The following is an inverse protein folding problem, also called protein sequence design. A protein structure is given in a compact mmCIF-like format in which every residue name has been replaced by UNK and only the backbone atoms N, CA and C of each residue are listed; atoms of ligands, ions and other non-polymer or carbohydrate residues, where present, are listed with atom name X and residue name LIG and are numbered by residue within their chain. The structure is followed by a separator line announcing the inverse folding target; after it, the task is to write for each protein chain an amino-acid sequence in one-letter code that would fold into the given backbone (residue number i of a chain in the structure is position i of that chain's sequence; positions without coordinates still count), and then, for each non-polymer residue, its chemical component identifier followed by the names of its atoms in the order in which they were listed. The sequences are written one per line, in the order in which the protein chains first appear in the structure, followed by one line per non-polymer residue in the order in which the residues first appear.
data_IF_463675282118
#
_entry.id   IF_463675282118
#
_cell.length_a   1.000
_cell.length_b   1.000
_cell.length_c   1.000
_cell.angle_alpha   90.00
_cell.angle_beta   90.00
_cell.angle_gamma   90.00
#
_symmetry.space_group_name_H-M   'P 1'
#
loop_
_entity.id
_entity.type
_entity.pdbx_description
1 polymer ?
#
# COMPACT_ATOMS: atom_id res chain seq x y z
N UNK A 1 21.28 -6.66 42.59
CA UNK A 1 20.94 -7.81 41.63
C UNK A 1 20.53 -7.19 40.12
N UNK A 2 19.71 -7.23 39.85
CA UNK A 2 18.30 -6.87 39.16
C UNK A 2 19.05 -5.73 38.39
N UNK A 3 19.23 -4.47 38.82
CA UNK A 3 19.66 -3.06 38.26
C UNK A 3 21.07 -3.69 37.27
N UNK A 4 22.22 -4.44 37.57
CA UNK A 4 23.10 -4.87 37.03
C UNK A 4 22.52 -5.70 35.72
N UNK A 5 21.87 -5.92 36.09
CA UNK A 5 21.27 -7.33 34.63
C UNK A 5 20.50 -6.46 33.60
N UNK A 6 19.53 -5.75 34.27
CA UNK A 6 18.87 -4.63 33.14
C UNK A 6 19.90 -4.00 32.50
N UNK A 7 20.61 -2.90 33.01
CA UNK A 7 21.51 -2.50 32.01
C UNK A 7 22.70 -3.38 31.73
N UNK A 8 23.12 -4.67 31.70
CA UNK A 8 23.48 -5.40 31.10
C UNK A 8 23.24 -5.37 30.12
N UNK A 9 21.84 -6.15 30.02
CA UNK A 9 20.80 -6.32 29.02
C UNK A 9 20.32 -5.19 27.83
N UNK A 10 19.95 -4.06 28.16
CA UNK A 10 20.33 -3.07 27.33
C UNK A 10 21.17 -2.38 26.68
N UNK A 11 22.28 -2.61 27.17
CA UNK A 11 23.38 -2.68 26.73
C UNK A 11 24.05 -3.81 25.35
N UNK A 12 23.42 -4.73 25.98
CA UNK A 12 23.51 -5.85 24.89
C UNK A 12 22.46 -5.95 23.50
N UNK A 13 21.60 -5.44 23.77
CA UNK A 13 20.20 -5.74 22.87
C UNK A 13 20.03 -4.11 22.49
N UNK A 14 20.39 -3.39 22.75
CA UNK A 14 20.79 -1.69 22.12
C UNK A 14 19.49 -1.21 22.09
N UNK A 15 19.02 -0.67 21.10
CA UNK A 15 17.65 0.05 20.84
C UNK A 15 16.58 -0.95 19.90
N UNK A 16 16.28 -1.64 20.21
CA UNK A 16 15.34 -2.61 19.17
C UNK A 16 13.83 -1.73 18.43
N UNK A 17 13.79 -0.47 18.78
CA UNK A 17 13.31 0.17 17.98
C UNK A 17 13.57 0.81 16.91
N UNK A 18 12.77 1.03 15.54
CA UNK A 18 13.25 1.76 14.25
C UNK A 18 13.51 3.02 14.90
N UNK A 19 14.19 4.17 14.29
CA UNK A 19 14.14 5.71 13.87
C UNK A 19 13.94 5.88 12.89
N UNK A 20 13.06 5.27 11.92
CA UNK A 20 12.02 5.61 11.13
C UNK A 20 10.67 6.30 11.17
N UNK A 21 10.36 7.42 10.99
CA UNK A 21 10.64 8.56 9.58
C UNK A 21 11.93 9.40 9.91
N UNK A 22 12.84 9.52 11.19
CA UNK A 22 13.53 10.33 11.03
C UNK A 22 15.17 9.60 10.85
N UNK A 23 15.17 8.65 11.16
CA UNK A 23 16.19 7.79 10.66
C UNK A 23 16.02 7.23 9.16
N UNK A 24 17.30 6.21 9.06
CA UNK A 24 16.91 5.65 7.82
C UNK A 24 15.97 4.45 7.72
N UNK A 25 15.44 4.05 6.69
CA UNK A 25 14.21 3.01 7.02
C UNK A 25 15.30 1.79 7.43
N UNK A 26 14.53 1.01 8.12
CA UNK A 26 14.87 -0.51 7.92
C UNK A 26 15.53 -1.27 7.08
N UNK A 27 16.83 -2.13 7.11
CA UNK A 27 17.60 -2.61 6.03
C UNK A 27 15.87 -3.95 5.13
N UNK A 28 15.82 -3.72 4.29
CA UNK A 28 14.70 -4.71 3.85
C UNK A 28 15.75 -5.71 2.93
N UNK A 29 14.59 -7.11 2.74
CA UNK A 29 15.09 -8.30 2.08
C UNK A 29 15.67 -8.37 0.69
N UNK A 30 16.56 -8.47 0.71
CA UNK A 30 17.04 -8.72 -1.24
C UNK A 30 16.07 -8.84 -2.07
N UNK A 31 15.03 -9.72 -1.95
CA UNK A 31 13.63 -10.08 -2.21
C UNK A 31 12.69 -9.11 -2.20
N UNK A 32 12.58 -8.26 -1.68
CA UNK A 32 11.74 -7.18 -1.14
C UNK A 32 11.45 -6.47 -2.94
N UNK A 33 12.30 -6.05 -3.56
CA UNK A 33 11.85 -5.64 -4.89
C UNK A 33 11.70 -4.23 -4.69
N UNK A 34 10.75 -3.87 -4.70
CA UNK A 34 10.46 -1.96 -4.12
C UNK A 34 9.35 -1.86 -5.26
N UNK A 35 9.37 -0.73 -5.32
CA UNK A 35 8.47 0.10 -6.88
C UNK A 35 9.40 -0.29 -7.41
N UNK A 36 8.33 -0.26 -8.89
CA UNK A 36 8.28 -0.22 -10.26
C UNK A 36 8.88 1.04 -11.03
N UNK A 37 9.81 0.72 -11.36
CA UNK A 37 9.88 2.22 -12.54
C UNK A 37 9.48 1.34 -14.75
N UNK A 38 9.23 2.47 -14.89
CA UNK A 38 8.46 2.12 -16.51
C UNK A 38 9.22 3.11 -17.39
N UNK A 39 10.38 3.24 -17.78
CA UNK A 39 10.63 3.75 -18.80
C UNK A 39 10.57 3.62 -20.35
N UNK A 40 9.05 3.49 -21.23
CA UNK A 40 8.34 3.26 -21.68
C UNK A 40 9.19 3.97 -23.05
N UNK A 41 9.82 4.86 -23.43
CA UNK A 41 11.10 5.14 -24.04
C UNK A 41 11.92 4.41 -24.33
N UNK A 42 11.97 3.50 -23.93
CA UNK A 42 13.03 2.14 -24.32
C UNK A 42 12.49 1.00 -24.61
N UNK A 43 11.64 0.92 -24.93
CA UNK A 43 10.58 -0.16 -25.56
C UNK A 43 10.54 0.05 -26.80
N UNK A 44 11.23 -1.33 -27.79
CA UNK A 44 10.99 -0.82 -29.29
C UNK A 44 9.36 -1.22 -29.66
N UNK A 45 9.55 -0.57 -30.71
CA UNK A 45 7.48 -0.02 -31.62
C UNK A 45 6.54 -1.34 -31.60
N UNK A 46 7.55 -2.81 -31.63
CA UNK A 46 6.34 -3.86 -31.79
C UNK A 46 6.57 -4.60 -30.12
N UNK A 47 7.33 -4.24 -29.22
CA UNK A 47 7.69 -5.51 -28.21
C UNK A 47 6.62 -5.32 -27.00
N UNK A 48 5.65 -6.42 -26.88
CA UNK A 48 4.87 -6.98 -25.86
C UNK A 48 5.25 -7.96 -25.65
N UNK A 49 6.68 -7.93 -24.77
CA UNK A 49 7.10 -9.39 -24.23
C UNK A 49 6.47 -9.28 -22.44
N UNK A 50 6.38 -8.31 -22.01
CA UNK A 50 5.75 -8.40 -20.70
C UNK A 50 4.21 -8.25 -20.43
N UNK A 51 3.54 -8.20 -21.89
CA UNK A 51 2.03 -8.51 -21.63
C UNK A 51 1.88 -9.64 -20.98
N UNK A 52 1.55 -10.79 -21.86
CA UNK A 52 1.73 -12.21 -22.24
C UNK A 52 2.24 -13.11 -20.13
N UNK A 53 3.27 -12.66 -20.03
CA UNK A 53 3.42 -12.74 -18.84
C UNK A 53 3.08 -12.24 -16.90
N UNK A 54 1.60 -10.97 -17.33
CA UNK A 54 1.71 -10.29 -16.75
C UNK A 54 0.24 -11.22 -15.67
N UNK A 55 0.11 -11.75 -14.74
CA UNK A 55 -1.22 -12.81 -14.63
C UNK A 55 -2.35 -12.07 -14.34
N UNK A 56 -2.26 -10.82 -14.11
CA UNK A 56 -3.34 -9.82 -13.49
C UNK A 56 -3.99 -8.32 -14.85
N UNK A 57 -2.96 -8.83 -15.84
CA UNK A 57 -3.24 -7.54 -16.86
C UNK A 57 -3.34 -6.44 -16.40
N UNK A 58 -2.02 -6.41 -15.15
CA UNK A 58 -1.29 -4.75 -15.05
C UNK A 58 -1.52 -3.94 -15.90
N UNK A 59 0.09 -5.14 -17.03
CA UNK A 59 0.29 -4.26 -17.97
C UNK A 59 -0.40 -4.39 -19.21
N UNK A 60 -0.70 -3.58 -20.17
CA UNK A 60 -0.97 -3.08 -21.62
C UNK A 60 -0.21 -2.50 -22.48
N UNK A 61 -0.42 -2.82 -23.18
CA UNK A 61 0.22 -2.65 -24.83
C UNK A 61 -0.62 -2.59 -26.02
N UNK A 62 -0.75 -1.59 -26.80
CA UNK A 62 -1.45 -1.44 -28.02
C UNK A 62 -0.39 -0.76 -29.27
N UNK A 63 0.00 -1.50 -30.01
CA UNK A 63 1.25 -0.54 -30.40
C UNK A 63 0.30 -0.05 -31.84
N UNK A 64 0.97 1.65 -31.83
CA UNK A 64 1.74 2.34 -31.59
C UNK A 64 2.35 2.62 -30.41
N UNK A 65 0.66 2.67 -29.18
CA UNK A 65 1.14 3.27 -27.86
C UNK A 65 1.99 2.54 -27.45
N UNK A 66 2.15 3.41 -26.34
CA UNK A 66 3.70 2.61 -25.23
C UNK A 66 2.82 2.34 -24.37
N UNK A 67 3.62 1.16 -23.82
CA UNK A 67 3.33 0.15 -22.85
C UNK A 67 2.74 1.66 -21.62
N UNK A 68 1.91 0.17 -20.74
CA UNK A 68 1.07 0.84 -19.54
C UNK A 68 1.10 0.01 -18.42
N UNK A 69 1.58 0.45 -17.05
CA UNK A 69 2.19 -0.54 -16.38
C UNK A 69 0.87 0.38 -15.09
N UNK A 70 -0.14 -0.48 -14.68
CA UNK A 70 -0.73 -0.27 -13.17
C UNK A 70 -0.53 -0.93 -11.94
N UNK A 71 0.28 0.02 -11.27
CA UNK A 71 1.10 -0.73 -10.04
C UNK A 71 -0.39 -1.06 -8.86
N UNK A 72 -1.86 -0.61 -9.13
CA UNK A 72 -2.85 -0.64 -8.75
C UNK A 72 -3.10 -2.18 -8.58
N UNK A 73 -3.13 -2.89 -9.90
CA UNK A 73 -3.65 -4.29 -10.38
C UNK A 73 -2.28 -5.14 -10.44
N UNK A 74 -0.83 -4.23 -9.84
CA UNK A 74 0.38 -5.18 -9.77
C UNK A 74 0.44 -6.25 -8.96
N UNK A 75 0.92 -7.64 -8.75
CA UNK A 75 0.97 -8.54 -7.92
C UNK A 75 2.52 -8.45 -7.37
N UNK A 76 3.71 -7.37 -7.91
CA UNK A 76 4.99 -7.25 -7.71
C UNK A 76 6.52 -8.58 -7.70
N UNK A 77 5.80 -9.71 -8.34
CA UNK A 77 5.91 -10.51 -8.89
C UNK A 77 7.13 -10.54 -9.88
N UNK A 78 8.03 -9.29 -10.19
CA UNK A 78 8.77 -8.99 -11.15
C UNK A 78 9.04 -9.76 -12.50
N UNK A 79 8.16 -10.94 -12.78
CA UNK A 79 8.13 -11.48 -13.98
C UNK A 79 8.26 -10.94 -14.90
N UNK A 80 7.56 -9.58 -15.35
CA UNK A 80 7.53 -8.38 -16.31
C UNK A 80 9.29 -7.93 -16.49
N UNK A 81 9.88 -7.79 -15.47
CA UNK A 81 10.94 -7.18 -15.38
C UNK A 81 11.96 -8.48 -15.82
N UNK A 82 11.53 -9.94 -15.39
CA UNK A 82 13.00 -10.37 -16.28
C UNK A 82 12.55 -11.01 -17.67
N UNK A 83 11.17 -10.89 -18.09
CA UNK A 83 11.43 -10.92 -19.11
C UNK A 83 11.41 -9.41 -20.36
N UNK A 84 11.82 -8.34 -19.41
CA UNK A 84 11.97 -7.22 -20.49
C UNK A 84 13.23 -7.43 -21.21
N UNK A 85 13.55 -7.23 -22.67
CA UNK A 85 14.29 -7.67 -23.14
C UNK A 85 15.35 -5.56 -23.45
N UNK A 86 14.53 -4.66 -23.30
CA UNK A 86 15.19 -3.78 -23.41
C UNK A 86 15.77 -3.09 -21.60
N UNK A 87 15.13 -3.57 -20.64
CA UNK A 87 14.79 -3.22 -19.71
C UNK A 87 14.22 -1.92 -19.00
N UNK A 88 13.23 -1.76 -19.83
CA UNK A 88 12.31 -0.91 -19.40
C UNK A 88 11.40 -0.75 -18.31
N UNK A 89 11.45 -1.70 -17.84
CA UNK A 89 11.00 -2.70 -16.66
C UNK A 89 12.03 -2.58 -15.48
N UNK A 90 11.95 -2.18 -14.28
CA UNK A 90 12.90 -2.14 -13.32
C UNK A 90 12.19 -2.53 -12.06
N UNK A 91 13.00 -2.95 -11.08
CA UNK A 91 12.42 -2.94 -9.17
C UNK A 91 13.51 -1.65 -8.81
N UNK A 92 13.13 -0.87 -8.40
CA UNK A 92 14.09 -0.03 -7.63
C UNK A 92 14.24 0.07 -6.15
N UNK A 93 13.61 -0.95 -5.75
CA UNK A 93 13.81 -1.31 -4.15
C UNK A 93 13.28 -0.13 -2.96
N UNK A 94 12.80 1.01 -4.06
CA UNK A 94 11.91 1.81 -3.07
C UNK A 94 10.43 1.18 -2.63
N UNK A 95 10.44 1.42 -0.87
CA UNK A 95 9.44 1.01 -0.09
C UNK A 95 8.13 1.88 -0.74
N UNK A 96 8.11 3.25 -1.08
CA UNK A 96 7.37 4.26 -1.09
C UNK A 96 6.28 4.28 -2.50
N UNK A 97 5.24 3.72 -1.97
CA UNK A 97 4.29 3.70 -2.95
C UNK A 97 2.62 3.95 -2.84
N UNK A 98 2.38 4.66 -1.84
CA UNK A 98 1.14 5.08 -1.71
C UNK A 98 0.82 6.32 -2.28
N UNK A 99 -0.04 6.75 -3.10
CA UNK A 99 -1.24 7.54 -3.71
C UNK A 99 -2.14 7.54 -3.21
N UNK A 100 -3.00 9.25 -3.17
CA UNK A 100 -4.01 9.87 -3.00
C UNK A 100 -5.04 9.65 -4.18
N UNK A 101 -4.47 9.01 -5.22
CA UNK A 101 -5.66 9.14 -6.43
C UNK A 101 -4.97 7.59 -6.99
N UNK A 102 -5.89 6.80 -7.78
CA UNK A 102 -6.27 5.31 -8.47
C UNK A 102 -5.00 6.01 -9.72
N UNK A 103 -5.05 6.63 -10.18
CA UNK A 103 -4.79 7.15 -11.74
C UNK A 103 -3.17 7.15 -11.08
N UNK A 104 -3.04 7.56 -10.19
CA UNK A 104 -1.64 7.82 -9.57
C UNK A 104 -0.41 6.63 -9.40
N UNK A 105 -1.33 5.57 -9.96
CA UNK A 105 -0.51 4.09 -9.93
C UNK A 105 -0.56 4.15 -10.86
N UNK A 106 -0.94 4.80 -12.27
CA UNK A 106 -0.85 4.14 -13.47
C UNK A 106 0.51 5.01 -14.14
N UNK A 107 1.73 3.83 -14.27
CA UNK A 107 3.32 3.99 -14.92
C UNK A 107 3.03 4.46 -16.93
N UNK A 108 3.51 4.97 -17.33
CA UNK A 108 3.50 4.98 -18.88
C UNK A 108 4.34 6.35 -19.73
N UNK A 109 4.24 6.26 -20.53
CA UNK A 109 5.01 7.94 -21.32
C UNK A 109 5.04 8.73 -20.47
N UNK A 110 4.45 9.18 -19.86
CA UNK A 110 3.85 10.72 -19.08
C UNK A 110 4.81 10.04 -17.66
N UNK A 111 4.54 9.41 -17.32
CA UNK A 111 5.51 8.87 -15.80
C UNK A 111 5.83 7.53 -15.83
N UNK A 112 7.03 7.80 -15.44
CA UNK A 112 8.14 6.30 -15.17
C UNK A 112 8.07 6.01 -13.98
N UNK A 113 7.57 6.68 -12.27
CA UNK A 113 7.58 6.64 -11.27
C UNK A 113 6.40 6.51 -10.87
N UNK A 114 6.08 6.03 -9.50
CA UNK A 114 4.07 6.72 -8.62
C UNK A 114 4.74 7.73 -8.10
N UNK A 115 3.32 8.81 -8.30
CA UNK A 115 3.41 10.25 -7.74
C UNK A 115 3.09 9.73 -6.28
N UNK A 116 4.05 9.72 -5.36
CA UNK A 116 3.85 9.53 -4.38
C UNK A 116 2.39 10.14 -3.30
N UNK A 117 1.84 9.73 -2.53
CA UNK A 117 1.05 10.60 -1.83
C UNK A 117 1.51 12.17 -1.37
N UNK A 118 0.64 13.14 -0.91
CA UNK A 118 1.02 13.76 -0.12
C UNK A 118 0.17 14.13 0.98
N UNK A 119 -0.15 14.85 1.85
CA UNK A 119 -1.07 15.15 3.01
C UNK A 119 -2.46 15.19 2.18
N UNK A 120 -3.21 13.45 2.46
CA UNK A 120 -4.45 13.75 1.45
C UNK A 120 -5.26 14.80 2.44
N UNK A 121 -5.69 16.02 2.01
CA UNK A 121 -5.95 16.86 2.60
C UNK A 121 -5.99 17.83 3.84
N UNK A 122 -5.43 18.87 3.51
CA UNK A 122 -5.05 19.77 5.10
C UNK A 122 -5.80 19.72 5.93
N UNK A 123 -7.25 19.47 5.95
CA UNK A 123 -8.79 19.63 6.34
C UNK A 123 -8.06 17.92 7.20
N UNK A 124 -7.97 16.81 6.91
CA UNK A 124 -7.80 15.53 7.23
C UNK A 124 -6.13 15.26 8.60
N UNK A 125 -4.98 15.58 8.07
CA UNK A 125 -4.23 16.32 8.85
C UNK A 125 -4.55 16.95 10.51
N UNK A 126 -5.35 17.97 10.08
CA UNK A 126 -5.67 18.98 11.17
C UNK A 126 -6.45 18.07 12.16
N UNK A 127 -6.94 17.24 11.55
CA UNK A 127 -8.50 16.56 12.54
C UNK A 127 -7.96 15.26 13.41
N UNK A 128 -7.23 14.81 12.10
CA UNK A 128 -6.62 13.09 13.00
C UNK A 128 -5.11 12.96 12.94
N UNK A 129 -4.06 14.03 12.96
CA UNK A 129 -2.72 14.57 13.14
C UNK A 129 -2.13 14.00 14.12
N UNK A 130 -2.59 14.08 14.88
CA UNK A 130 -2.56 13.70 16.60
C UNK A 130 -2.58 11.99 16.91
N UNK A 131 -4.34 11.85 16.72
CA UNK A 131 -4.88 10.49 17.03
C UNK A 131 -5.90 10.07 15.93
N UNK A 132 -5.34 9.13 15.42
CA UNK A 132 -5.95 8.39 13.82
C UNK A 132 -6.32 6.50 14.60
N UNK A 133 -7.40 6.63 14.69
CA UNK A 133 -8.42 5.34 14.99
C UNK A 133 -8.83 4.68 13.73
N UNK A 134 -8.47 3.43 13.23
CA UNK A 134 -8.40 3.17 11.92
C UNK A 134 -9.19 1.72 12.71
N UNK A 135 -10.49 0.93 11.52
CA UNK A 135 -10.98 -0.35 11.82
C UNK A 135 -10.74 -0.89 10.34
N UNK A 136 -9.82 -1.85 10.26
CA UNK A 136 -9.92 -2.87 9.71
C UNK A 136 -10.45 -3.87 9.50
N UNK A 137 -11.03 -3.72 7.63
CA UNK A 137 -11.87 -4.65 7.53
C UNK A 137 -11.12 -5.63 6.42
N UNK A 138 -11.47 -6.54 6.63
CA UNK A 138 -11.24 -7.90 5.86
C UNK A 138 -12.32 -8.39 4.59
N UNK A 139 -12.10 -7.49 3.44
CA UNK A 139 -13.76 -7.31 2.44
C UNK A 139 -13.37 -9.34 1.75
N UNK A 140 -12.89 -10.14 2.63
CA UNK A 140 -12.69 -11.15 1.91
C UNK A 140 -11.20 -11.49 1.30
N UNK A 141 -10.00 -11.00 2.21
CA UNK A 141 -8.93 -11.36 1.88
C UNK A 141 -8.29 -12.85 2.39
N UNK A 142 -7.14 -13.08 1.86
CA UNK A 142 -6.23 -14.20 2.19
C UNK A 142 -5.29 -14.29 3.56
N UNK A 143 -5.88 -13.07 4.59
CA UNK A 143 -4.69 -12.20 5.37
C UNK A 143 -3.73 -12.60 5.56
N UNK A 144 -3.03 -11.72 4.31
CA UNK A 144 -1.54 -11.81 4.17
C UNK A 144 -1.48 -9.78 4.05
N UNK A 145 -2.27 -9.55 4.05
CA UNK A 145 -2.57 -8.25 4.07
C UNK A 145 -2.85 -7.56 5.78
N UNK A 146 -3.75 -8.41 6.18
CA UNK A 146 -4.46 -8.26 7.66
C UNK A 146 -2.97 -8.53 8.26
N UNK A 147 -2.08 -9.79 7.69
CA UNK A 147 -0.97 -9.72 8.74
C UNK A 147 0.33 -8.76 9.11
N UNK A 148 0.46 -8.20 7.69
CA UNK A 148 0.96 -7.02 7.66
C UNK A 148 0.50 -5.57 8.48
N UNK A 149 -0.75 -5.27 8.30
CA UNK A 149 -1.30 -4.15 9.29
C UNK A 149 -1.25 -5.07 10.19
N UNK A 150 -1.29 -5.79 10.74
CA UNK A 150 -1.17 -6.66 12.33
C UNK A 150 0.12 -6.23 12.91
N UNK A 151 1.32 -6.23 12.04
CA UNK A 151 2.70 -6.58 12.37
C UNK A 151 3.18 -4.88 12.72
N UNK A 152 2.65 -3.97 12.16
CA UNK A 152 3.33 -2.79 12.35
C UNK A 152 2.18 -2.34 13.85
N UNK A 153 1.30 -3.20 14.68
CA UNK A 153 1.34 -3.26 16.26
C UNK A 153 2.18 -3.42 17.09
N UNK A 154 3.67 -4.25 16.72
CA UNK A 154 4.01 -4.78 17.08
C UNK A 154 5.13 -3.53 17.45
N UNK A 155 6.31 -4.15 18.37
CA UNK A 155 7.02 -3.20 19.07
C UNK A 155 8.57 -2.68 17.94
N UNK A 156 8.41 -3.39 17.27
CA UNK A 156 9.12 -3.22 15.67
C UNK A 156 8.61 -1.56 15.08
N UNK A 157 7.45 -1.58 14.80
CA UNK A 157 6.87 -0.98 13.96
C UNK A 157 6.33 0.28 14.72
N UNK A 158 5.70 0.15 15.88
CA UNK A 158 4.88 0.88 16.98
C UNK A 158 4.21 2.21 16.10
N UNK A 159 3.31 1.71 15.74
CA UNK A 159 1.89 2.46 15.01
C UNK A 159 1.37 3.12 16.74
N UNK A 160 1.76 3.22 17.76
CA UNK A 160 1.40 4.30 18.83
C UNK A 160 2.25 5.18 18.91
N UNK A 161 3.47 4.95 18.72
CA UNK A 161 4.07 6.22 18.70
C UNK A 161 3.97 7.21 17.46
N UNK A 162 3.13 6.42 16.78
CA UNK A 162 2.48 7.99 15.93
C UNK A 162 1.37 8.02 16.25
N UNK A 163 0.65 8.05 16.98
CA UNK A 163 -0.73 8.19 17.49
C UNK A 163 -1.51 7.37 16.83
N UNK A 164 -1.37 6.25 16.24
CA UNK A 164 -2.18 5.33 14.73
C UNK A 164 -2.47 4.07 15.59
N UNK A 165 -3.83 3.60 15.54
CA UNK A 165 -4.35 2.79 16.37
C UNK A 165 -5.30 2.02 15.64
N UNK A 166 -5.21 0.85 15.86
CA UNK A 166 -6.42 -0.10 15.29
C UNK A 166 -7.85 -0.60 16.62
N UNK A 167 -8.84 -0.37 16.19
CA UNK A 167 -10.15 -0.26 17.37
C UNK A 167 -11.03 -1.58 16.34
N UNK A 168 -11.87 -1.98 17.89
CA UNK A 168 -12.59 -3.28 17.01
C UNK A 168 -13.85 -2.36 16.83
N UNK A 169 -14.30 -1.53 17.29
CA UNK A 169 -15.54 -0.73 16.74
C UNK A 169 -15.40 0.31 15.31
N UNK A 170 -16.00 -0.16 14.61
CA UNK A 170 -16.66 1.19 13.48
C UNK A 170 -17.12 2.45 14.08
N UNK A 171 -17.71 2.62 15.11
CA UNK A 171 -17.86 3.83 15.88
C UNK A 171 -17.07 4.36 16.83
N UNK A 172 -16.00 3.80 16.75
CA UNK A 172 -14.77 4.56 17.53
C UNK A 172 -13.72 4.44 16.73
N UNK A 173 -13.98 4.66 15.04
CA UNK A 173 -12.92 4.57 14.44
C UNK A 173 -13.01 5.80 13.77
N UNK A 174 -12.05 6.39 13.31
CA UNK A 174 -11.96 7.87 12.68
C UNK A 174 -11.57 7.21 11.13
N UNK A 175 -12.03 5.90 11.12
CA UNK A 175 -11.59 5.90 9.61
C UNK A 175 -11.57 3.93 9.11
N UNK A 176 -11.49 3.41 7.97
CA UNK A 176 -11.18 2.32 7.40
C UNK A 176 -10.29 1.92 6.63
N UNK A 177 -9.84 0.70 7.04
CA UNK A 177 -8.47 0.34 6.28
C UNK A 177 -9.00 -0.98 5.70
N UNK A 178 -9.02 -1.11 4.49
CA UNK A 178 -9.63 -2.62 3.52
C UNK A 178 -9.08 -3.19 3.31
N UNK A 179 -9.18 -4.57 3.18
CA UNK A 179 -8.00 -4.98 2.63
C UNK A 179 -8.69 -6.30 2.32
N UNK A 180 -8.44 -7.45 0.73
CA UNK A 180 -9.53 -8.29 0.15
C UNK A 180 -10.37 -7.46 -1.22
N UNK A 181 -10.61 -8.36 -1.93
CA UNK A 181 -10.93 -7.77 -3.54
C UNK A 181 -12.56 -7.52 -3.08
N UNK A 182 -13.20 -7.40 -2.08
CA UNK A 182 -14.66 -7.43 -1.61
C UNK A 182 -15.45 -8.26 -2.41
N UNK A 183 -15.36 -10.01 -1.79
CA UNK A 183 -16.47 -10.58 -2.14
C UNK A 183 -17.77 -10.10 -1.99
N UNK A 184 -18.69 -10.56 -2.92
CA UNK A 184 -20.03 -10.45 -2.81
C UNK A 184 -21.04 -10.32 -1.79
N UNK A 185 -20.35 -11.68 -0.94
CA UNK A 185 -21.43 -11.63 0.65
C UNK A 185 -20.98 -10.66 1.61
N UNK A 186 -19.51 -10.16 1.10
CA UNK A 186 -18.58 -8.82 2.30
C UNK A 186 -19.00 -7.80 1.83
N UNK A 187 -19.76 -7.39 0.57
CA UNK A 187 -20.24 -6.03 0.05
C UNK A 187 -20.83 -5.25 1.13
N UNK A 188 -22.09 -6.02 1.47
CA UNK A 188 -23.36 -5.41 2.71
C UNK A 188 -22.59 -5.26 3.65
N UNK A 189 -22.05 -5.80 3.93
CA UNK A 189 -20.71 -6.02 5.77
C UNK A 189 -19.91 -4.50 5.45
N UNK A 190 -19.11 -4.47 4.58
CA UNK A 190 -18.38 -3.16 4.03
C UNK A 190 -19.21 -2.11 4.23
N UNK A 191 -20.46 -1.82 3.30
CA UNK A 191 -21.38 -0.34 3.35
C UNK A 191 -21.90 -0.54 4.86
N UNK A 192 -22.07 -1.67 5.22
CA UNK A 192 -22.80 -1.34 6.95
C UNK A 192 -21.85 -0.70 8.06
N UNK A 193 -20.45 -1.25 7.76
CA UNK A 193 -19.42 -0.81 8.70
C UNK A 193 -18.99 0.62 8.46
N UNK A 194 -18.61 1.06 6.50
CA UNK A 194 -18.62 2.67 6.27
C UNK A 194 -19.78 3.52 7.32
N UNK A 195 -21.14 2.80 6.79
CA UNK A 195 -21.92 4.23 7.25
C UNK A 195 -22.53 3.86 9.24
N UNK A 196 -21.01 3.30 9.69
CA UNK A 196 -21.23 3.22 10.97
C UNK A 196 -19.84 4.06 11.46
N UNK A 197 -19.18 4.57 11.06
CA UNK A 197 -17.99 5.01 11.36
C UNK A 197 -18.82 6.44 11.08
N UNK A 198 -18.37 7.11 12.14
CA UNK A 198 -18.87 9.13 11.97
C UNK A 198 -18.06 9.54 11.16
N UNK A 199 -18.93 10.81 10.64
CA UNK A 199 -17.89 11.57 10.04
C UNK A 199 -17.29 12.88 10.53
N UNK A 200 -16.06 13.61 10.27
CA UNK A 200 -15.52 12.66 9.20
C UNK A 200 -14.76 11.74 9.44
N UNK A 201 -14.59 11.56 8.04
CA UNK A 201 -13.95 9.72 7.77
C UNK A 201 -13.07 9.53 6.65
N UNK A 202 -11.67 8.88 6.72
CA UNK A 202 -11.17 8.43 5.62
C UNK A 202 -11.17 6.64 5.66
N UNK A 203 -10.79 6.38 4.12
CA UNK A 203 -10.68 5.00 3.60
C UNK A 203 -9.41 4.77 2.79
N UNK A 204 -9.09 3.48 3.79
CA UNK A 204 -7.36 3.39 2.92
C UNK A 204 -7.84 2.09 2.04
N UNK A 205 -7.24 1.60 1.08
CA UNK A 205 -7.48 0.58 0.19
C UNK A 205 -5.52 0.08 0.41
N UNK A 206 -5.87 -1.27 1.23
CA UNK A 206 -4.44 -1.83 1.28
C UNK A 206 -4.42 -2.81 0.12
N UNK A 207 -3.28 -3.50 -0.74
CA UNK A 207 -2.67 -4.03 -1.31
C UNK A 207 -3.84 -4.23 -3.13
N UNK A 208 -3.27 -4.95 -3.65
CA UNK A 208 -3.95 -4.83 -5.19
C UNK A 208 -5.33 -5.49 -5.32
N UNK A 209 -5.83 -6.81 -4.53
CA UNK A 209 -7.01 -6.89 -4.06
C UNK A 209 -7.74 -5.85 -3.76
N UNK A 210 -7.82 -5.06 -2.67
CA UNK A 210 -8.81 -4.09 -2.51
C UNK A 210 -8.29 -3.06 -3.28
N UNK A 211 -7.54 -2.63 -4.16
CA UNK A 211 -7.30 -1.57 -4.98
C UNK A 211 -8.10 -1.97 -6.52
N UNK A 212 -7.79 -2.84 -7.05
CA UNK A 212 -8.46 -3.53 -8.50
C UNK A 212 -9.16 -5.14 -8.37
N UNK A 213 -9.15 -5.93 -7.11
CA UNK A 213 -9.48 -6.99 -7.37
C UNK A 213 -8.45 -8.12 -7.11
N UNK A 214 -7.14 -7.76 -7.38
CA UNK A 214 -6.00 -8.58 -7.54
C UNK A 214 -6.06 -9.65 -8.41
N UNK A 215 -5.71 -11.15 -7.90
CA UNK A 215 -6.01 -12.04 -8.87
C UNK A 215 -7.25 -12.68 -9.06
N UNK A 216 -8.34 -11.92 -8.82
CA UNK A 216 -9.57 -12.25 -8.73
C UNK A 216 -10.20 -11.50 -9.81
N UNK A 217 -9.78 -10.68 -10.22
CA UNK A 217 -9.93 -8.96 -11.22
C UNK A 217 -11.09 -10.11 -12.47
N UNK A 218 -12.32 -9.46 -12.81
CA UNK A 218 -13.13 -9.67 -13.34
C UNK A 218 -13.90 -10.73 -12.88
N UNK A 219 -13.92 -11.64 -11.64
CA UNK A 219 -14.72 -12.75 -11.40
C UNK A 219 -16.28 -11.96 -10.90
N UNK A 220 -17.29 -13.04 -11.19
CA UNK A 220 -18.67 -12.28 -10.79
C UNK A 220 -18.84 -12.50 -9.70
N UNK A 221 -18.12 -12.99 -8.13
CA UNK A 221 -18.23 -12.59 -7.07
C UNK A 221 -17.46 -11.98 -6.50
N UNK A 222 -16.39 -11.19 -6.72
CA UNK A 222 -16.02 -10.20 -6.29
C UNK A 222 -16.54 -8.77 -6.92
N UNK A 223 -15.93 -7.68 -6.06
CA UNK A 223 -16.39 -6.17 -7.01
C UNK A 223 -15.26 -5.30 -7.28
N UNK A 224 -14.33 -6.18 -7.68
CA UNK A 224 -13.03 -5.84 -8.23
C UNK A 224 -12.21 -4.50 -7.27
N UNK A 225 -12.15 -4.41 -6.01
CA UNK A 225 -11.66 -3.95 -5.24
C UNK A 225 -12.82 -2.83 -4.16
N UNK A 226 -12.02 -2.41 -3.17
CA UNK A 226 -12.98 -1.05 -2.18
C UNK A 226 -13.96 -0.21 -2.90
N UNK A 227 -13.08 0.45 -3.55
CA UNK A 227 -13.53 1.78 -4.43
C UNK A 227 -14.90 1.63 -5.54
N UNK A 228 -14.89 0.57 -5.74
CA UNK A 228 -16.45 0.72 -6.36
C UNK A 228 -17.81 0.37 -5.07
N UNK A 229 -17.47 0.01 -4.01
CA UNK A 229 -18.55 0.18 -2.98
C UNK A 229 -18.52 1.21 -1.78
N UNK A 230 -17.10 1.72 -1.70
CA UNK A 230 -17.13 2.96 -0.83
C UNK A 230 -16.22 4.08 -1.21
N UNK A 231 -16.26 5.55 -1.24
CA UNK A 231 -15.27 6.16 -1.74
C UNK A 231 -13.79 6.05 -1.02
N UNK A 232 -12.53 5.98 -1.61
CA UNK A 232 -11.24 5.73 -1.10
C UNK A 232 -10.44 6.60 -1.19
N UNK A 233 -9.67 7.25 -0.06
CA UNK A 233 -8.79 8.39 0.06
C UNK A 233 -7.21 8.09 -0.34
N UNK A 234 -7.07 7.06 0.14
CA UNK A 234 -5.82 6.07 -0.44
C UNK A 234 -5.46 5.23 -0.41
N UNK A 235 -4.73 4.84 -1.50
CA UNK A 235 -4.30 3.73 -2.31
C UNK A 235 -3.05 3.37 -1.96
N UNK A 236 -2.62 1.57 -1.60
CA UNK A 236 -1.44 1.20 -1.07
C UNK A 236 -1.10 0.06 -1.55
N UNK A 237 -0.29 0.19 -2.70
CA UNK A 237 -0.38 -1.25 -3.57
C UNK A 237 0.51 -2.23 -3.22
N UNK A 238 0.34 -3.32 -3.54
CA UNK A 238 1.33 -4.48 -3.37
C UNK A 238 0.42 -5.98 -3.19
N UNK A 239 1.32 -6.61 -2.57
CA UNK A 239 0.72 -8.30 -2.61
C UNK A 239 1.02 -9.47 -1.84
N UNK A 240 1.48 -9.04 -0.74
CA UNK A 240 1.01 -7.86 0.17
C UNK A 240 2.16 -6.98 0.14
N UNK A 241 1.43 -5.49 0.73
CA UNK A 241 2.60 -4.04 0.79
C UNK A 241 3.37 -4.68 1.90
N UNK A 242 4.33 -4.82 1.69
CA UNK A 242 5.41 -4.72 3.06
C UNK A 242 5.14 -3.46 4.13
N UNK A 243 5.13 -4.07 5.42
CA UNK A 243 4.78 -3.43 6.54
C UNK A 243 5.43 -1.86 6.22
N UNK A 244 6.94 -1.65 6.06
CA UNK A 244 7.17 -0.47 5.90
C UNK A 244 6.22 0.49 5.00
N UNK A 245 6.43 -0.44 3.84
CA UNK A 245 5.08 0.73 2.93
C UNK A 245 3.67 0.84 3.42
N UNK A 246 2.71 0.19 4.08
CA UNK A 246 1.95 0.15 4.86
C UNK A 246 2.01 1.71 5.56
N UNK A 247 3.40 1.63 6.36
CA UNK A 247 3.60 2.74 7.43
C UNK A 247 3.90 4.24 6.72
N UNK A 248 4.59 3.93 5.32
CA UNK A 248 5.41 5.67 5.03
C UNK A 248 4.05 5.99 4.39
N UNK A 249 2.66 4.89 3.64
CA UNK A 249 1.26 5.47 3.12
C UNK A 249 0.70 6.40 4.59
N UNK A 250 0.53 5.79 5.94
CA UNK A 250 0.21 5.64 6.90
C UNK A 250 0.14 7.49 7.10
N UNK A 251 1.84 7.69 7.25
CA UNK A 251 2.76 8.65 7.75
C UNK A 251 2.12 9.79 6.51
N UNK A 252 2.28 9.52 5.11
CA UNK A 252 2.02 10.74 3.95
C UNK A 252 0.94 10.94 4.30
N UNK A 253 -0.57 9.98 4.51
CA UNK A 253 -1.79 10.49 4.99
C UNK A 253 -1.53 11.97 5.73
N UNK A 254 -1.08 11.39 6.79
CA UNK A 254 -0.81 12.43 8.19
C UNK A 254 0.03 13.33 7.78
N UNK A 255 0.31 13.39 7.06
CA UNK A 255 1.35 14.79 6.74
C UNK A 255 2.61 15.10 7.84
N UNK A 256 2.90 13.50 7.54
CA UNK A 256 4.53 13.47 8.44
C UNK A 256 5.71 13.44 8.18
N UNK A 257 5.58 12.57 6.41
CA UNK A 257 6.62 12.96 5.93
C UNK A 257 6.41 14.13 4.96
N UNK A 258 7.51 14.81 4.67
CA UNK A 258 7.99 15.68 3.95
C UNK A 258 8.35 14.82 2.29
N UNK A 259 7.97 15.49 1.08
CA UNK A 259 8.45 15.35 0.53
C UNK A 259 9.86 15.93 0.19
N UNK A 260 10.65 14.75 0.62
CA UNK A 260 11.98 15.08 -0.01
C UNK A 260 12.57 14.86 -1.05
N UNK A 261 12.50 15.78 -2.09
CA UNK A 261 12.65 15.97 -3.27
C UNK A 261 13.96 15.76 -3.76
#
# INVERSE_FOLDING_TARGET
MYLVDTLTHRLRRGCETMAYPDGSPPALPELHGGALRLEAARCPADCAACVPVCPTRAIARQAPQPVVLDLGRCLFCAACVEACPAGAITQTGDHRLATARREDLRLGADREQVRLAGAVQEKIGKLFGRSLRLRQVSAGGCNACEADTNVLGTIGWDLGRFGIQFVASPRHADGLLITGPVSRQMELALRKTYAAVPAPKIVIAVGACAIAGGPFVGHPEVANGAQSVVPVDLFIPGCPPHPLTILDGLLRLLGRLAEKS
#
